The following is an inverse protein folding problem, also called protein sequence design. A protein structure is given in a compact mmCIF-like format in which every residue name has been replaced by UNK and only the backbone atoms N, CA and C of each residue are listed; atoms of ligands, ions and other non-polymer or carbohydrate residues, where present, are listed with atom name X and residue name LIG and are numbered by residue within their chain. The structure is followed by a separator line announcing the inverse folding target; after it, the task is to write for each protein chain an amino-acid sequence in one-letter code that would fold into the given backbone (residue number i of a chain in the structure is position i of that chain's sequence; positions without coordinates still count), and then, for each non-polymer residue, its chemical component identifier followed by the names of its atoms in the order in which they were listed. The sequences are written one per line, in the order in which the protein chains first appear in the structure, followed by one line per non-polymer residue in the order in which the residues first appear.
data_IF_181982214533
#
_entry.id   IF_181982214533
#
_cell.length_a   1.000
_cell.length_b   1.000
_cell.length_c   1.000
_cell.angle_alpha   90.00
_cell.angle_beta   90.00
_cell.angle_gamma   90.00
#
_symmetry.space_group_name_H-M   'P 1'
#
loop_
_entity.id
_entity.type
_entity.pdbx_description
1 polymer ?
#
# COMPACT_ATOMS: atom_id res chain seq x y z
N UNK A 1 -11.86 -28.89 -0.43
CA UNK A 1 -10.18 -28.87 0.00
C UNK A 1 -9.68 -28.03 -1.19
N UNK A 2 -8.95 -27.19 -0.29
CA UNK A 2 -8.16 -25.89 -0.96
C UNK A 2 -7.00 -26.17 -2.15
N UNK A 3 -7.19 -26.06 -3.05
CA UNK A 3 -5.90 -26.14 -4.48
C UNK A 3 -5.48 -24.88 -5.17
N UNK A 4 -4.24 -24.30 -4.74
CA UNK A 4 -4.10 -23.06 -5.60
C UNK A 4 -2.15 -22.36 -4.88
N UNK A 5 -2.36 -21.28 -5.39
CA UNK A 5 -1.44 -20.46 -4.88
C UNK A 5 -1.75 -18.67 -4.25
N UNK A 6 -1.09 -18.62 -3.26
CA UNK A 6 -1.44 -16.80 -3.22
C UNK A 6 0.40 -16.13 -3.50
N UNK A 7 0.74 -15.51 -3.66
CA UNK A 7 1.55 -15.13 -4.16
C UNK A 7 1.98 -13.44 -3.23
N UNK A 8 2.77 -13.20 -2.86
CA UNK A 8 3.30 -11.93 -2.23
C UNK A 8 1.91 -11.61 -0.40
N UNK A 9 2.22 -12.67 -0.04
CA UNK A 9 1.43 -12.33 1.69
C UNK A 9 2.23 -11.85 2.30
N UNK A 10 1.75 -10.84 2.87
CA UNK A 10 2.47 -10.03 3.77
C UNK A 10 2.36 -10.87 5.02
N UNK A 11 3.29 -10.20 5.67
CA UNK A 11 3.77 -11.47 6.96
C UNK A 11 3.29 -12.72 7.06
N UNK A 12 3.44 -13.43 5.98
CA UNK A 12 2.82 -14.85 5.91
C UNK A 12 3.75 -15.94 6.57
N UNK A 13 5.00 -15.30 6.68
CA UNK A 13 6.09 -16.13 7.33
C UNK A 13 5.60 -16.49 9.03
N UNK A 14 4.51 -15.55 9.36
CA UNK A 14 4.50 -15.59 10.90
C UNK A 14 3.01 -15.25 11.18
N UNK A 15 2.27 -15.52 10.75
CA UNK A 15 0.84 -15.98 10.59
C UNK A 15 0.64 -17.07 11.20
N UNK A 16 -0.25 -17.61 12.10
CA UNK A 16 -0.45 -18.52 13.18
C UNK A 16 -2.17 -18.96 11.95
N UNK A 17 -2.54 -18.54 11.40
CA UNK A 17 -3.46 -18.29 10.73
C UNK A 17 -3.97 -17.84 9.37
N UNK A 18 -4.45 -17.87 8.15
CA UNK A 18 -4.87 -17.58 6.98
C UNK A 18 -5.81 -17.45 6.46
N UNK A 19 -6.49 -16.19 5.97
CA UNK A 19 -8.10 -16.21 5.54
C UNK A 19 -7.53 -16.39 4.40
N UNK A 20 -8.29 -17.32 3.38
CA UNK A 20 -7.79 -17.69 2.07
C UNK A 20 -9.01 -17.50 1.56
N UNK A 21 -8.99 -16.76 0.40
CA UNK A 21 -9.89 -16.80 -0.81
C UNK A 21 -10.02 -17.52 -1.63
N UNK A 22 -11.03 -18.51 -2.02
CA UNK A 22 -11.36 -19.53 -2.67
C UNK A 22 -12.68 -19.39 -3.64
N UNK A 23 -12.12 -20.06 -5.03
CA UNK A 23 -13.75 -19.70 -5.83
C UNK A 23 -14.06 -20.75 -5.56
N UNK A 24 -15.58 -20.72 -5.44
CA UNK A 24 -16.16 -21.82 -5.44
C UNK A 24 -17.08 -22.48 -6.01
N UNK A 25 -17.48 -21.28 -6.91
CA UNK A 25 -18.64 -21.26 -8.60
C UNK A 25 -17.90 -20.33 -8.89
N UNK A 26 -18.80 -20.09 -10.41
CA UNK A 26 -18.63 -19.15 -11.45
C UNK A 26 -16.88 -19.13 -12.14
N UNK A 27 -16.80 -18.19 -13.51
CA UNK A 27 -15.63 -17.87 -13.74
C UNK A 27 -14.28 -17.10 -12.81
N UNK A 28 -12.91 -17.06 -13.56
CA UNK A 28 -11.79 -16.66 -12.93
C UNK A 28 -12.51 -14.87 -12.57
N UNK A 29 -12.96 -14.07 -13.53
CA UNK A 29 -13.56 -12.64 -13.29
C UNK A 29 -14.77 -12.31 -12.50
N UNK A 30 -15.60 -13.47 -12.31
CA UNK A 30 -16.80 -13.21 -11.48
C UNK A 30 -16.44 -12.88 -10.26
N UNK A 31 -17.88 -11.75 -9.28
CA UNK A 31 -17.29 -11.13 -8.33
C UNK A 31 -17.70 -12.24 -7.15
N UNK A 32 -19.39 -12.54 -7.92
CA UNK A 32 -19.69 -13.76 -6.92
C UNK A 32 -19.20 -15.03 -7.22
N UNK A 33 -19.00 -16.21 -6.06
CA UNK A 33 -18.91 -16.92 -5.88
C UNK A 33 -17.77 -17.39 -5.81
N UNK A 34 -16.87 -16.34 -4.98
CA UNK A 34 -15.58 -16.64 -3.37
C UNK A 34 -15.81 -16.82 -2.33
N UNK A 35 -15.60 -18.01 -1.41
CA UNK A 35 -15.66 -18.00 -0.51
C UNK A 35 -14.42 -18.06 0.67
N UNK A 36 -14.78 -17.51 1.68
CA UNK A 36 -13.20 -17.38 2.45
C UNK A 36 -13.46 -18.35 3.59
N UNK A 37 -12.32 -18.71 3.71
CA UNK A 37 -12.04 -19.60 4.77
C UNK A 37 -10.72 -19.50 5.52
N UNK A 38 -11.14 -19.31 7.25
CA UNK A 38 -9.52 -19.47 8.16
C UNK A 38 -9.10 -20.84 8.25
N UNK A 39 -7.26 -20.86 7.64
CA UNK A 39 -7.08 -22.19 7.60
C UNK A 39 -6.18 -21.77 8.68
N UNK A 40 -5.25 -23.03 9.43
CA UNK A 40 -4.14 -23.19 10.31
C UNK A 40 -3.05 -22.95 9.20
N UNK A 41 -2.02 -22.03 9.32
CA UNK A 41 -1.03 -22.43 8.73
C UNK A 41 0.07 -22.89 8.70
N UNK A 42 -0.11 -23.72 9.77
CA UNK A 42 0.40 -25.52 10.10
C UNK A 42 -0.01 -26.72 9.46
N UNK A 43 -1.41 -26.36 8.55
CA UNK A 43 -2.43 -27.37 7.88
C UNK A 43 -1.36 -28.43 6.87
N UNK A 44 -1.89 -29.38 6.77
CA UNK A 44 -1.17 -30.48 5.77
C UNK A 44 -1.76 -29.69 4.95
N UNK A 45 -0.20 -29.74 4.03
CA UNK A 45 -0.78 -29.10 2.28
C UNK A 45 0.05 -27.97 1.74
N UNK A 46 0.27 -27.39 3.05
CA UNK A 46 0.51 -25.89 2.58
C UNK A 46 2.16 -25.90 2.60
N UNK A 47 2.90 -25.13 1.71
CA UNK A 47 4.07 -24.98 1.74
C UNK A 47 4.44 -23.43 1.60
N UNK A 48 5.31 -22.61 2.50
CA UNK A 48 5.27 -21.35 1.99
C UNK A 48 7.05 -21.66 1.99
N UNK A 49 7.23 -20.19 0.91
CA UNK A 49 8.47 -19.81 0.69
C UNK A 49 8.53 -18.56 1.04
N UNK A 50 9.31 -18.27 1.99
CA UNK A 50 9.58 -17.03 2.60
C UNK A 50 10.85 -15.77 2.31
N UNK A 51 10.04 -14.56 1.98
CA UNK A 51 11.57 -13.47 1.52
C UNK A 51 11.26 -12.18 2.21
N UNK A 52 12.08 -11.12 1.59
CA UNK A 52 11.95 -9.93 2.39
C UNK A 52 11.50 -9.48 0.90
N UNK A 53 10.79 -7.89 1.65
CA UNK A 53 10.28 -7.12 0.63
C UNK A 53 11.43 -6.32 0.67
N UNK A 54 11.23 -5.20 -0.78
CA UNK A 54 12.42 -3.92 -0.73
C UNK A 54 12.07 -3.19 0.26
N UNK A 55 10.79 -2.84 0.96
CA UNK A 55 11.04 -2.04 2.07
C UNK A 55 11.29 -2.59 3.10
N UNK A 56 12.06 -3.62 3.48
CA UNK A 56 12.38 -4.07 4.60
C UNK A 56 11.04 -5.35 5.26
N UNK A 57 10.07 -5.12 4.87
CA UNK A 57 9.00 -6.21 5.51
C UNK A 57 9.84 -7.63 4.34
N UNK A 58 8.44 -8.29 5.47
CA UNK A 58 9.02 -10.04 4.89
C UNK A 58 7.27 -10.28 4.39
N UNK A 59 7.13 -11.18 2.95
CA UNK A 59 6.45 -12.05 2.49
C UNK A 59 6.74 -13.25 2.24
N UNK A 60 5.60 -14.13 1.87
CA UNK A 60 5.64 -15.35 1.86
C UNK A 60 4.87 -15.53 0.16
N UNK A 61 4.99 -16.59 -0.42
CA UNK A 61 4.42 -17.27 -1.21
C UNK A 61 3.71 -18.45 -0.37
N UNK A 62 2.67 -18.93 -0.82
CA UNK A 62 1.95 -19.91 -0.16
C UNK A 62 1.15 -20.63 -1.32
N UNK A 63 1.44 -22.13 -1.56
CA UNK A 63 1.02 -23.33 -2.21
C UNK A 63 -0.07 -24.31 -1.35
N UNK A 64 -1.30 -24.23 -2.05
CA UNK A 64 -2.14 -25.55 -1.10
C UNK A 64 -2.44 -26.30 -1.70
N UNK A 65 -2.12 -27.76 -1.65
CA UNK A 65 -2.21 -28.89 -2.21
C UNK A 65 -3.05 -29.95 -1.26
N UNK A 66 -4.13 -29.57 -1.55
CA UNK A 66 -5.16 -30.57 -1.05
C UNK A 66 -5.69 -30.55 0.02
N UNK A 67 -5.40 -29.22 0.57
CA UNK A 67 -5.86 -28.66 1.57
C UNK A 67 -6.95 -28.35 2.44
N UNK A 68 -7.62 -29.05 3.72
CA UNK A 68 -8.44 -30.18 3.96
C UNK A 68 -9.30 -28.83 5.04
N UNK A 69 -10.53 -28.38 4.08
CA UNK A 69 -11.11 -27.33 5.33
C UNK A 69 -12.73 -27.81 5.42
N UNK A 70 -13.45 -27.14 6.79
CA UNK A 70 -14.62 -27.52 6.90
C UNK A 70 -15.54 -26.73 7.09
N UNK A 71 -16.71 -26.60 6.98
CA UNK A 71 -18.05 -26.03 7.00
C UNK A 71 -17.38 -24.72 8.60
N UNK A 72 -16.73 -25.23 9.26
CA UNK A 72 -16.45 -24.55 10.73
C UNK A 72 -15.67 -23.36 10.32
N UNK A 73 -14.88 -23.67 9.38
CA UNK A 73 -13.34 -22.83 8.64
C UNK A 73 -13.79 -22.00 7.67
N UNK A 74 -15.11 -22.23 7.70
CA UNK A 74 -15.61 -20.71 6.76
C UNK A 74 -16.46 -19.50 7.16
N UNK A 75 -15.90 -18.48 6.95
CA UNK A 75 -16.55 -17.26 7.06
C UNK A 75 -17.20 -16.86 6.56
N UNK A 76 -18.47 -16.19 6.82
CA UNK A 76 -19.60 -15.69 6.05
C UNK A 76 -19.95 -16.73 4.69
N UNK A 77 -20.77 -16.42 4.35
CA UNK A 77 -22.04 -17.26 3.05
C UNK A 77 -21.32 -17.79 1.75
N UNK A 78 -21.45 -18.77 1.36
CA UNK A 78 -20.52 -19.59 0.38
C UNK A 78 -20.98 -18.52 -1.05
N UNK A 79 -20.04 -18.07 -1.45
CA UNK A 79 -20.00 -17.47 -2.91
C UNK A 79 -20.22 -16.02 -2.57
N UNK A 80 -20.23 -15.49 -1.23
CA UNK A 80 -20.38 -14.11 -0.87
C UNK A 80 -19.44 -13.10 -0.17
N UNK A 81 -18.10 -13.77 -0.29
CA UNK A 81 -16.75 -13.75 0.08
C UNK A 81 -16.33 -12.23 -0.63
N UNK A 82 -16.60 -11.76 -1.62
CA UNK A 82 -16.12 -10.89 -2.55
C UNK A 82 -16.13 -9.31 -1.52
N UNK A 83 -18.06 -9.19 -1.06
CA UNK A 83 -18.08 -8.21 -0.74
C UNK A 83 -17.36 -7.76 0.95
N UNK A 84 -16.79 -9.04 1.53
CA UNK A 84 -16.11 -8.98 2.37
C UNK A 84 -14.55 -8.13 2.11
N UNK A 85 -14.13 -8.55 1.15
CA UNK A 85 -12.39 -8.90 0.89
C UNK A 85 -12.62 -7.54 0.04
N UNK A 86 -13.61 -6.77 -0.25
CA UNK A 86 -13.54 -5.72 -0.52
C UNK A 86 -14.15 -4.43 0.14
N UNK A 87 -14.65 -4.71 1.49
CA UNK A 87 -14.56 -3.77 2.63
C UNK A 87 -13.37 -4.01 3.20
N UNK A 88 -12.75 -4.66 3.30
CA UNK A 88 -11.73 -4.99 4.25
C UNK A 88 -10.33 -4.09 3.41
N UNK A 89 -10.34 -4.31 2.00
CA UNK A 89 -9.45 -3.80 0.96
C UNK A 89 -9.89 -2.11 0.96
N UNK A 90 -11.18 -1.59 1.15
CA UNK A 90 -11.09 -0.22 1.03
C UNK A 90 -10.53 0.22 2.54
N UNK A 91 -10.79 -0.48 3.66
CA UNK A 91 -10.40 -0.04 5.06
C UNK A 91 -8.77 0.34 4.99
N UNK A 92 -8.38 -1.03 4.38
CA UNK A 92 -6.61 -1.25 4.37
C UNK A 92 -6.00 -0.19 3.74
N UNK A 93 -6.66 0.16 2.24
CA UNK A 93 -6.31 1.41 1.44
C UNK A 93 -6.18 2.63 2.35
N UNK A 94 -7.13 3.32 3.32
CA UNK A 94 -7.60 4.15 4.46
C UNK A 94 -6.09 4.37 4.97
N UNK A 95 -5.64 3.05 5.62
CA UNK A 95 -4.53 2.67 6.49
C UNK A 95 -3.27 2.94 5.87
N UNK A 96 -3.24 2.62 4.76
CA UNK A 96 -1.91 2.36 4.08
C UNK A 96 -1.77 4.00 3.71
N UNK A 97 -2.83 4.85 3.12
CA UNK A 97 -2.98 6.34 2.53
C UNK A 97 -2.34 7.21 3.64
N UNK A 98 -2.98 6.74 5.03
CA UNK A 98 -2.73 7.58 6.24
C UNK A 98 -1.18 7.05 6.63
N UNK A 99 -0.65 6.34 6.32
CA UNK A 99 1.08 6.07 6.41
C UNK A 99 1.95 6.35 5.40
N UNK A 100 0.97 6.63 4.29
CA UNK A 100 2.12 7.29 3.08
C UNK A 100 1.83 8.64 3.26
N UNK A 101 1.15 9.91 3.69
CA UNK A 101 0.70 11.03 3.95
C UNK A 101 1.90 11.11 4.97
N UNK A 102 2.31 10.34 6.21
CA UNK A 102 3.16 10.68 7.50
C UNK A 102 4.56 10.20 6.76
N UNK A 103 4.41 9.33 5.97
CA UNK A 103 6.04 9.44 5.31
C UNK A 103 6.08 10.10 4.48
N UNK A 104 5.66 10.64 3.59
CA UNK A 104 5.79 12.01 3.18
C UNK A 104 5.85 13.96 3.92
N UNK A 105 5.30 13.40 4.85
CA UNK A 105 5.49 14.58 5.80
C UNK A 105 7.27 14.66 6.42
N UNK A 106 7.63 13.64 6.88
CA UNK A 106 9.03 13.31 7.05
C UNK A 106 9.90 13.42 6.19
N UNK A 107 9.68 12.99 4.70
CA UNK A 107 10.67 13.25 3.93
C UNK A 107 10.58 14.92 3.21
N UNK A 108 9.89 15.44 3.34
CA UNK A 108 10.01 16.90 2.37
C UNK A 108 10.45 17.68 3.79
N UNK A 109 10.34 17.57 5.05
CA UNK A 109 10.73 18.18 6.22
C UNK A 109 12.41 17.55 6.36
N UNK A 110 12.19 16.37 6.19
CA UNK A 110 14.19 16.29 6.12
C UNK A 110 14.87 16.92 5.15
N UNK A 111 14.02 16.96 3.86
CA UNK A 111 14.79 17.20 2.87
C UNK A 111 15.15 18.70 2.71
N UNK A 112 13.86 19.81 3.16
CA UNK A 112 14.50 21.20 3.53
C UNK A 112 15.77 21.18 4.85
N UNK A 113 15.13 20.26 5.62
CA UNK A 113 16.59 20.63 6.73
C UNK A 113 17.80 20.47 5.90
N UNK A 114 18.24 19.15 5.25
CA UNK A 114 19.20 19.04 4.85
C UNK A 114 19.55 19.91 3.75
N UNK A 115 19.00 20.66 3.05
CA UNK A 115 19.16 21.61 2.04
C UNK A 115 19.74 22.80 2.51
N UNK A 116 18.57 23.11 3.89
CA UNK A 116 19.79 24.30 4.75
C UNK A 116 20.74 23.88 4.83
N UNK A 117 21.41 22.83 5.12
CA UNK A 117 22.64 22.60 6.44
C UNK A 117 23.61 22.10 5.22
N UNK A 118 23.67 21.69 3.66
CA UNK A 118 23.84 21.19 2.94
C UNK A 118 24.86 22.25 1.82
N UNK A 119 25.92 22.71 1.58
CA UNK A 119 26.18 23.94 0.96
C UNK A 119 27.21 23.09 -0.32
N UNK A 120 27.09 23.80 -1.13
CA UNK A 120 27.63 23.41 -2.79
C UNK A 120 27.67 25.42 -3.57
N UNK A 121 28.52 25.35 -4.30
CA UNK A 121 29.39 26.65 -4.65
C UNK A 121 28.76 27.77 -3.79
N UNK A 122 29.33 27.27 -2.58
CA UNK A 122 29.85 28.52 -1.49
C UNK A 122 28.27 29.05 -0.86
N UNK A 123 27.35 28.52 -1.39
CA UNK A 123 25.88 28.63 -0.66
C UNK A 123 24.76 27.24 -0.20
N UNK A 124 24.22 27.47 0.88
CA UNK A 124 23.15 26.59 1.15
C UNK A 124 22.16 25.97 -0.49
N UNK A 125 21.75 24.88 -0.14
CA UNK A 125 21.44 24.21 -1.36
C UNK A 125 20.09 25.00 -1.22
N UNK A 126 19.47 25.30 -0.27
CA UNK A 126 18.04 25.67 -0.03
C UNK A 126 18.37 27.22 -0.38
N UNK A 127 19.16 27.72 -1.18
CA UNK A 127 19.09 29.62 -1.33
C UNK A 127 19.01 29.40 -3.18
N UNK A 128 18.86 28.09 -3.50
CA UNK A 128 18.89 28.19 -4.94
C UNK A 128 17.27 27.32 -5.73
N UNK A 129 16.62 28.17 -6.09
CA UNK A 129 15.13 28.91 -6.41
C UNK A 129 14.62 27.75 -7.10
N UNK A 130 15.39 27.02 -7.87
CA UNK A 130 15.08 25.88 -8.61
C UNK A 130 14.74 24.49 -7.15
N UNK A 131 15.61 24.58 -6.55
CA UNK A 131 15.63 23.81 -5.38
C UNK A 131 14.23 23.95 -4.19
N UNK A 132 13.73 25.38 -4.21
CA UNK A 132 13.30 25.89 -3.50
C UNK A 132 11.81 25.68 -4.12
N UNK A 133 11.29 25.75 -5.52
CA UNK A 133 10.28 25.32 -6.30
C UNK A 133 9.79 23.67 -5.95
N UNK A 134 10.90 22.92 -5.84
CA UNK A 134 10.75 21.90 -5.73
C UNK A 134 10.32 21.26 -4.38
N UNK A 135 10.88 21.51 -3.27
CA UNK A 135 10.56 21.57 -1.89
C UNK A 135 9.22 22.13 -1.87
N UNK A 136 8.42 23.46 -2.25
CA UNK A 136 7.29 23.34 -2.42
C UNK A 136 6.29 22.82 -2.70
N UNK A 137 6.53 22.16 -4.01
CA UNK A 137 6.12 21.16 -4.96
C UNK A 137 5.51 19.98 -4.13
N UNK A 138 6.65 19.17 -3.45
CA UNK A 138 6.60 18.20 -2.72
C UNK A 138 5.47 18.36 -1.26
N UNK A 139 5.69 20.18 -0.77
CA UNK A 139 4.71 20.79 0.40
C UNK A 139 3.20 20.23 -0.39
N UNK A 140 3.07 20.78 -1.23
CA UNK A 140 1.97 20.52 -2.27
C UNK A 140 1.23 19.37 -2.23
N UNK A 141 2.25 18.15 -2.90
CA UNK A 141 1.53 17.54 -3.34
C UNK A 141 0.88 16.54 -1.60
N UNK A 142 1.74 16.87 -0.89
CA UNK A 142 1.41 16.40 0.54
C UNK A 142 0.45 16.62 1.22
N UNK A 143 -0.09 18.16 0.95
CA UNK A 143 -1.05 18.49 1.81
C UNK A 143 -2.26 18.59 0.51
N UNK A 144 -2.32 17.87 -0.25
CA UNK A 144 -3.21 17.71 -1.12
C UNK A 144 -3.73 16.11 -0.72
N UNK A 145 -2.71 15.16 -0.95
CA UNK A 145 -2.78 13.93 -0.07
C UNK A 145 -3.67 13.73 1.15
N UNK A 146 -2.96 14.43 2.14
CA UNK A 146 -3.33 14.95 3.49
C UNK A 146 -5.41 14.89 3.54
N UNK A 147 -5.81 15.76 3.08
CA UNK A 147 -6.24 16.54 2.97
C UNK A 147 -7.69 15.76 2.22
N UNK A 148 -7.44 14.96 1.28
CA UNK A 148 -8.26 14.09 0.68
C UNK A 148 -8.37 12.59 1.10
N UNK A 149 -7.19 12.35 2.18
CA UNK A 149 -6.88 11.21 3.19
C UNK A 149 -8.09 11.33 4.40
N UNK A 150 -8.22 12.84 4.85
CA UNK A 150 -8.73 12.96 5.57
C UNK A 150 -10.43 12.90 5.18
N UNK A 151 -10.68 13.34 3.96
CA UNK A 151 -12.02 13.70 3.34
C UNK A 151 -12.72 12.09 3.69
N UNK A 152 -11.99 11.13 2.81
CA UNK A 152 -11.88 9.98 2.50
C UNK A 152 -12.74 9.02 3.81
N UNK A 153 -11.75 9.45 4.50
CA UNK A 153 -11.62 8.61 6.37
C UNK A 153 -13.13 9.55 7.05
N UNK A 154 -13.64 10.16 6.71
CA UNK A 154 -14.63 10.77 7.07
C UNK A 154 -16.01 10.47 6.50
N UNK A 155 -15.60 10.22 5.04
CA UNK A 155 -16.92 9.75 4.19
C UNK A 155 -16.90 8.32 5.12
N UNK A 156 -15.86 7.40 5.02
CA UNK A 156 -16.21 6.08 5.72
C UNK A 156 -16.91 5.29 6.73
N UNK A 157 -16.06 6.32 7.78
CA UNK A 157 -16.91 6.70 9.02
C UNK A 157 -18.50 6.66 8.94
N UNK A 158 -18.95 7.62 8.05
CA UNK A 158 -20.68 8.01 7.97
C UNK A 158 -20.85 6.97 6.98
N UNK A 159 -20.24 6.13 6.56
CA UNK A 159 -21.06 4.97 5.67
C UNK A 159 -21.93 5.69 4.33
N UNK A 160 -20.77 6.83 3.60
CA UNK A 160 -21.61 7.71 2.60
C UNK A 160 -21.30 6.67 1.08
N UNK A 161 -22.59 7.33 0.77
CA UNK A 161 -22.23 6.46 -1.16
C UNK A 161 -21.29 6.71 -2.09
N UNK A 162 -20.25 8.27 -1.22
CA UNK A 162 -19.46 8.59 -2.03
C UNK A 162 -18.15 7.92 -1.73
N UNK A 163 -17.82 6.62 -0.51
CA UNK A 163 -16.64 6.45 0.01
C UNK A 163 -15.93 6.07 -0.78
N UNK A 164 -16.62 4.71 -1.54
CA UNK A 164 -15.81 4.02 -2.44
C UNK A 164 -15.29 5.15 -3.54
N UNK A 165 -16.21 5.87 -4.59
CA UNK A 165 -15.47 7.06 -5.51
C UNK A 165 -14.08 7.39 -4.97
N UNK A 166 -14.28 7.93 -3.60
CA UNK A 166 -13.43 9.28 -3.26
C UNK A 166 -11.81 8.13 -2.39
N UNK A 167 -12.66 7.03 -2.57
CA UNK A 167 -11.07 6.00 -1.80
C UNK A 167 -10.39 5.55 -3.22
N UNK A 168 -10.51 5.57 -4.37
CA UNK A 168 -10.53 5.47 -5.57
C UNK A 168 -9.26 6.49 -6.14
N UNK A 169 -9.98 7.71 -6.12
CA UNK A 169 -9.56 9.21 -5.81
C UNK A 169 -8.46 9.30 -5.18
N UNK A 170 -8.29 9.08 -3.63
CA UNK A 170 -7.28 9.07 -2.89
C UNK A 170 -5.94 7.73 -2.88
N UNK A 171 -6.46 7.08 -3.62
CA UNK A 171 -5.14 5.80 -4.18
C UNK A 171 -4.66 6.19 -5.40
N UNK A 172 -5.26 6.89 -6.20
CA UNK A 172 -4.54 7.45 -7.33
C UNK A 172 -4.01 8.34 -6.86
N UNK A 173 -4.39 9.80 -6.36
CA UNK A 173 -3.32 10.85 -5.79
C UNK A 173 -2.33 10.45 -4.84
N UNK A 174 -2.10 9.23 -3.78
CA UNK A 174 -1.14 9.05 -3.07
C UNK A 174 -0.21 8.26 -3.84
N UNK A 175 -0.57 7.14 -5.08
CA UNK A 175 0.50 6.52 -6.03
C UNK A 175 1.34 7.81 -6.35
N UNK A 176 0.72 8.87 -7.37
CA UNK A 176 1.38 10.11 -7.69
C UNK A 176 1.98 10.58 -6.40
N UNK A 177 1.45 11.35 -6.06
CA UNK A 177 1.98 11.89 -4.30
C UNK A 177 3.23 11.31 -3.63
N UNK A 178 3.43 10.17 -3.55
CA UNK A 178 4.72 9.30 -3.19
C UNK A 178 5.29 9.01 -4.16
N UNK A 179 4.93 8.96 -5.16
CA UNK A 179 6.56 8.88 -6.69
C UNK A 179 7.08 10.34 -6.48
N UNK A 180 6.09 11.81 -6.78
CA UNK A 180 6.71 12.65 -7.13
C UNK A 180 7.58 13.20 -5.51
N UNK A 181 6.92 13.05 -4.12
CA UNK A 181 8.05 13.24 -3.00
C UNK A 181 9.37 12.28 -2.82
N UNK A 182 8.94 11.34 -3.04
CA UNK A 182 9.72 10.29 -2.43
C UNK A 182 11.02 10.71 -3.86
N UNK A 183 11.17 10.52 -4.87
CA UNK A 183 11.72 10.72 -6.20
C UNK A 183 12.85 12.24 -5.81
N UNK A 184 11.85 12.86 -5.33
CA UNK A 184 12.57 14.65 -5.44
C UNK A 184 13.24 14.27 -4.01
N UNK A 185 12.89 13.82 -2.96
CA UNK A 185 13.84 13.68 -1.68
C UNK A 185 15.52 13.66 -2.14
N UNK A 186 14.93 11.90 -2.34
CA UNK A 186 16.28 11.26 -2.78
C UNK A 186 17.11 12.14 -3.89
N UNK A 187 16.20 12.48 -4.72
CA UNK A 187 17.03 13.69 -5.89
C UNK A 187 18.17 14.77 -4.72
N UNK A 188 16.88 15.35 -4.23
CA UNK A 188 17.80 16.71 -3.04
C UNK A 188 18.95 16.37 -2.06
N UNK A 189 18.73 14.88 -1.56
CA UNK A 189 19.97 14.23 -0.93
C UNK A 189 20.86 13.74 -1.88
N UNK A 190 21.02 13.91 -2.93
CA UNK A 190 21.84 13.26 -3.84
C UNK A 190 22.16 11.87 -3.64
N UNK A 191 23.62 11.36 -3.55
CA UNK A 191 24.41 10.23 -3.38
C UNK A 191 23.86 9.36 -1.99
N UNK A 192 23.94 10.40 -1.09
CA UNK A 192 23.48 9.87 0.44
C UNK A 192 21.54 9.73 0.41
N UNK A 193 21.16 9.90 -0.55
CA UNK A 193 19.40 9.98 -0.37
C UNK A 193 19.39 8.33 -1.09
N UNK A 194 20.39 7.50 -1.34
CA UNK A 194 20.26 6.08 -1.86
C UNK A 194 21.31 5.35 -0.74
N UNK A 195 21.86 5.58 0.46
CA UNK A 195 22.66 4.90 1.60
C UNK A 195 21.41 4.28 2.38
N UNK A 196 21.81 3.14 2.81
CA UNK A 196 20.88 2.48 3.65
C UNK A 196 21.18 3.90 5.50
N UNK A 197 21.96 4.69 5.55
CA UNK A 197 22.38 5.32 6.47
C UNK A 197 21.42 6.56 6.61
N UNK A 198 20.58 6.87 5.48
CA UNK A 198 19.21 8.04 5.77
C UNK A 198 18.29 7.55 5.61
N UNK A 199 17.10 7.54 6.39
CA UNK A 199 16.00 7.13 5.95
C UNK A 199 15.22 7.59 5.27
N UNK A 200 15.53 8.42 4.62
CA UNK A 200 15.17 8.89 3.15
C UNK A 200 14.71 7.87 2.08
N UNK A 201 15.83 6.79 1.79
CA UNK A 201 15.74 5.57 1.34
C UNK A 201 14.82 4.40 1.84
N UNK A 202 14.76 4.62 2.90
CA UNK A 202 13.86 3.72 3.68
C UNK A 202 12.37 3.96 3.28
N UNK A 203 11.70 5.56 3.93
CA UNK A 203 10.75 5.88 3.36
C UNK A 203 9.96 6.17 1.70
N UNK A 204 11.35 6.02 1.01
CA UNK A 204 11.28 6.32 -0.30
C UNK A 204 10.41 4.54 -0.64
N UNK A 205 11.22 3.73 -0.55
CA UNK A 205 10.93 2.16 -0.65
C UNK A 205 9.70 1.51 -0.31
N UNK A 206 9.34 2.26 0.56
CA UNK A 206 7.99 1.87 1.65
C UNK A 206 6.92 2.73 0.67
N UNK A 207 6.93 3.69 0.31
CA UNK A 207 6.42 4.52 -0.58
C UNK A 207 5.81 3.96 -1.72
N UNK A 208 6.83 3.69 -2.43
CA UNK A 208 6.74 2.58 -4.00
C UNK A 208 6.12 1.11 -3.58
N UNK A 209 6.35 0.70 -2.61
CA UNK A 209 5.11 -0.08 -1.80
C UNK A 209 3.90 -0.32 -1.79
N UNK A 210 3.45 0.85 -1.06
CA UNK A 210 2.13 0.73 -0.76
C UNK A 210 1.18 1.49 -2.46
N UNK A 211 2.26 1.84 -2.96
CA UNK A 211 1.73 2.54 -4.82
C UNK A 211 0.85 1.43 -4.85
N UNK A 212 1.68 0.06 -4.77
CA UNK A 212 1.89 -1.50 -5.42
C UNK A 212 0.40 -2.18 -4.80
N UNK A 213 -0.12 -2.08 -3.70
CA UNK A 213 -0.55 -3.02 -2.41
C UNK A 213 -2.17 -1.97 -2.78
N UNK A 214 -2.97 -3.53 -3.05
CA UNK A 214 -4.75 -3.17 -3.03
C UNK A 214 -4.64 -2.33 -4.60
N UNK A 215 -4.19 -2.75 -5.68
CA UNK A 215 -4.13 -1.99 -6.84
C UNK A 215 -3.19 -0.50 -6.99
N UNK A 216 -2.54 -0.66 -8.02
CA UNK A 216 -1.55 0.54 -8.49
C UNK A 216 -2.65 1.90 -9.02
N UNK A 217 -1.63 3.22 -9.18
CA UNK A 217 -2.54 4.26 -9.79
C UNK A 217 -3.50 4.08 -10.47
N UNK A 218 -3.10 3.26 -11.40
CA UNK A 218 -3.35 3.27 -13.02
C UNK A 218 -4.49 2.49 -12.59
N UNK A 219 -5.01 1.65 -11.99
CA UNK A 219 -6.02 0.71 -11.95
C UNK A 219 -7.28 1.65 -10.74
N UNK A 220 -6.71 2.12 -10.29
CA UNK A 220 -7.16 3.28 -9.36
C UNK A 220 -8.22 4.47 -10.38
N UNK A 221 -7.40 4.92 -10.79
CA UNK A 221 -7.50 5.97 -12.23
C UNK A 221 -8.90 5.29 -12.87
N UNK A 222 -8.59 3.68 -13.61
CA UNK A 222 -9.73 3.04 -13.92
C UNK A 222 -11.20 3.27 -13.34
N UNK A 223 -10.90 2.61 -11.92
CA UNK A 223 -12.57 2.84 -10.88
C UNK A 223 -12.91 4.10 -10.99
N UNK A 224 -12.27 4.94 -10.70
CA UNK A 224 -12.46 6.38 -10.54
C UNK A 224 -13.51 6.98 -11.71
N UNK A 225 -13.13 6.44 -12.82
CA UNK A 225 -13.54 7.32 -14.06
C UNK A 225 -14.53 6.15 -14.42
N UNK A 226 -14.80 4.99 -14.15
CA UNK A 226 -15.96 4.25 -14.63
C UNK A 226 -16.96 4.00 -13.94
#
# INVERSE_FOLDING_TARGET
MINGEKCVVLNGQSAGKLLVSTRTSGTSQDHTGITLFIVDAAASGIKRTDYPTVDGLRAADIKFTDVRVSAADQLGETGKGYAIVESIANRAILALAAEAVGAMEVLYQDTIAYTKQRRQFDHPLSEFQVLKHRMTEMFMEHALAKSLCMKATMLETQGSAETQRTIHALKYLIGKASRFVGQNAVQLHGGMGMTEELRVAHYFKRLMVIDSQFGNTDHHLERFVA
#
